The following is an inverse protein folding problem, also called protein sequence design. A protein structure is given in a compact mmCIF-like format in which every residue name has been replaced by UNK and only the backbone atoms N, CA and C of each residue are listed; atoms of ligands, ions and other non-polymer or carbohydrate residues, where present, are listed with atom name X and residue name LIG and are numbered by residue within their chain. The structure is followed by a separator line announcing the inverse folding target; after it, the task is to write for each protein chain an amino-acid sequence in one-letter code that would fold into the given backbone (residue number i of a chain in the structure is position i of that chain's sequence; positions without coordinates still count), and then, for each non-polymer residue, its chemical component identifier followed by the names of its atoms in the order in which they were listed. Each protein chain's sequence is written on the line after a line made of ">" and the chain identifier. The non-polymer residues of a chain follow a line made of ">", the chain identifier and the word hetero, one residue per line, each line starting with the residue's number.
data_IF_354024430654
#
_entry.id   IF_354024430654
#
_cell.length_a   1.000
_cell.length_b   1.000
_cell.length_c   1.000
_cell.angle_alpha   90.00
_cell.angle_beta   90.00
_cell.angle_gamma   90.00
#
_symmetry.space_group_name_H-M   'P 1'
#
loop_
_entity.id
_entity.type
_entity.pdbx_description
1 polymer ?
#
# COMPACT_ATOMS: atom_id res chain seq x y z
N UNK A 1 0.22 9.36 -6.01
CA UNK A 1 0.60 9.25 -4.77
C UNK A 1 2.14 8.62 -4.13
N UNK A 2 3.21 9.12 -3.64
CA UNK A 2 4.33 8.49 -3.82
C UNK A 2 4.35 7.35 -2.67
N UNK A 3 5.30 6.02 -2.69
CA UNK A 3 4.96 5.44 -2.43
C UNK A 3 6.41 4.44 -1.83
N UNK A 4 6.66 3.22 -1.75
CA UNK A 4 8.00 2.49 -1.89
C UNK A 4 7.29 0.85 -2.04
N UNK A 5 6.33 1.30 -2.15
CA UNK A 5 5.86 -0.62 -2.66
C UNK A 5 6.46 -1.12 -3.68
N UNK A 6 7.01 -0.80 -4.62
CA UNK A 6 7.90 -1.16 -5.55
C UNK A 6 9.40 -1.26 -5.17
N UNK A 7 10.20 -0.82 -4.25
CA UNK A 7 11.45 -1.11 -3.59
C UNK A 7 11.11 -2.23 -2.39
N UNK A 8 9.93 -2.19 -1.69
CA UNK A 8 10.02 -3.31 -0.66
C UNK A 8 9.71 -4.39 -1.34
N UNK A 9 8.88 -4.32 -2.52
CA UNK A 9 8.73 -5.52 -3.37
C UNK A 9 10.21 -6.37 -3.93
N UNK A 10 10.78 -5.88 -4.60
CA UNK A 10 12.14 -5.71 -5.23
C UNK A 10 13.06 -6.47 -4.18
N UNK A 11 13.04 -6.10 -2.83
CA UNK A 11 13.70 -6.14 -1.80
C UNK A 11 13.85 -7.56 -1.75
N UNK A 12 12.44 -8.40 -1.33
CA UNK A 12 12.33 -9.42 -0.70
C UNK A 12 12.38 -10.36 -2.50
N UNK A 13 12.38 -9.90 -3.36
CA UNK A 13 12.69 -10.72 -4.61
C UNK A 13 11.33 -11.09 -5.62
N UNK A 14 10.13 -10.60 -4.98
CA UNK A 14 8.86 -10.39 -5.50
C UNK A 14 8.81 -9.90 -6.77
N UNK A 15 7.76 -10.26 -7.76
CA UNK A 15 7.38 -10.04 -9.05
C UNK A 15 5.71 -9.40 -8.47
N UNK A 16 5.40 -8.54 -8.75
CA UNK A 16 3.95 -7.93 -8.59
C UNK A 16 2.77 -9.29 -9.15
N UNK A 17 3.13 -10.00 -9.91
CA UNK A 17 2.25 -11.26 -9.55
C UNK A 17 2.14 -11.79 -8.10
N UNK A 18 3.27 -12.10 -7.79
CA UNK A 18 3.42 -12.99 -6.73
C UNK A 18 3.03 -12.16 -5.47
N UNK A 19 3.16 -10.93 -5.45
CA UNK A 19 2.96 -9.80 -4.29
C UNK A 19 0.99 -9.95 -4.58
N UNK A 20 0.37 -10.12 -5.22
CA UNK A 20 -0.97 -9.84 -5.83
C UNK A 20 -1.12 -11.11 -5.33
N UNK A 21 -0.88 -12.07 -5.70
CA UNK A 21 -1.20 -13.18 -4.71
C UNK A 21 -1.14 -13.38 -2.89
N UNK A 22 0.49 -12.68 -2.90
CA UNK A 22 0.41 -12.90 -1.22
C UNK A 22 -0.38 -11.63 -0.53
N UNK A 23 -0.79 -10.74 -1.37
CA UNK A 23 -1.45 -9.49 -0.64
C UNK A 23 -3.26 -9.48 -0.79
N UNK A 24 -3.36 -10.46 -1.92
CA UNK A 24 -4.70 -10.44 -2.31
C UNK A 24 -5.32 -9.27 -2.46
N UNK A 25 -4.50 -8.36 -3.32
CA UNK A 25 -4.72 -6.97 -4.35
C UNK A 25 -4.28 -7.37 -5.77
N UNK A 26 -5.44 -7.30 -6.64
CA UNK A 26 -4.89 -7.37 -7.56
C UNK A 26 -3.85 -6.58 -8.41
N UNK A 27 -2.67 -7.70 -9.34
CA UNK A 27 -2.16 -7.32 -9.98
C UNK A 27 -2.11 -5.60 -10.77
N UNK A 28 -3.27 -5.51 -11.32
CA UNK A 28 -3.17 -4.00 -11.86
C UNK A 28 -3.65 -3.38 -11.27
N UNK A 29 -4.16 -2.94 -9.68
CA UNK A 29 -4.03 -2.12 -9.02
C UNK A 29 -2.65 -2.04 -8.33
N UNK A 30 -1.71 -3.22 -8.09
CA UNK A 30 -0.54 -3.05 -7.50
C UNK A 30 0.52 -1.75 -8.59
N UNK A 31 0.01 -2.13 -9.88
CA UNK A 31 0.83 -1.75 -10.87
C UNK A 31 0.57 0.14 -10.57
N UNK A 32 -0.84 -0.26 -10.80
CA UNK A 32 -1.06 1.86 -10.89
C UNK A 32 0.00 2.18 -9.37
N UNK A 33 -0.38 1.39 -8.16
CA UNK A 33 0.29 2.13 -6.59
C UNK A 33 1.55 2.56 -7.17
N UNK A 34 2.88 1.30 -8.20
CA UNK A 34 3.47 1.43 -8.37
C UNK A 34 3.97 2.79 -8.83
N UNK A 35 3.07 2.90 -10.18
CA UNK A 35 3.69 3.65 -11.20
C UNK A 35 2.48 5.49 -10.89
N UNK A 36 2.45 5.61 -9.40
CA UNK A 36 1.84 6.44 -8.49
C UNK A 36 0.94 7.16 -9.86
N UNK A 37 -0.44 5.82 -10.14
CA UNK A 37 -1.48 6.38 -11.25
C UNK A 37 -2.88 6.68 -10.50
N UNK A 38 -2.85 6.24 -9.44
CA UNK A 38 -3.92 6.44 -8.45
C UNK A 38 -3.10 7.64 -7.43
N UNK A 39 -4.95 8.44 -7.24
CA UNK A 39 -4.81 9.13 -6.70
C UNK A 39 -5.27 8.69 -4.86
N UNK A 40 -6.13 7.87 -5.07
CA UNK A 40 -6.55 7.83 -3.65
C UNK A 40 -6.15 6.32 -3.53
N UNK A 41 -5.92 5.57 -2.25
CA UNK A 41 -5.54 4.16 -1.73
C UNK A 41 -6.42 4.43 -0.83
N UNK A 42 -7.32 3.05 -0.67
CA UNK A 42 -8.06 2.76 0.30
C UNK A 42 -7.39 2.35 1.70
N UNK A 43 -7.49 2.49 3.26
CA UNK A 43 -6.46 1.81 3.81
C UNK A 43 -6.36 -0.07 3.90
N UNK A 44 -7.66 -0.25 4.02
CA UNK A 44 -7.57 -1.67 4.03
C UNK A 44 -6.76 -2.30 2.57
N UNK A 45 -6.52 -1.48 2.11
CA UNK A 45 -5.43 -2.22 0.45
C UNK A 45 -4.31 -1.57 1.00
N UNK A 46 -4.14 -1.11 1.42
CA UNK A 46 -2.10 -0.05 2.08
C UNK A 46 -2.23 -1.25 2.88
N UNK A 47 -3.10 -1.84 3.89
CA UNK A 47 -2.85 -2.68 4.87
C UNK A 47 -2.50 -3.95 4.77
N UNK A 48 -2.97 -4.54 3.42
CA UNK A 48 -2.84 -5.78 2.80
C UNK A 48 -1.79 -5.64 1.96
N UNK A 49 -1.23 -4.75 1.37
CA UNK A 49 0.43 -4.58 0.89
C UNK A 49 1.53 -4.50 1.73
N UNK A 50 0.95 -3.88 3.10
CA UNK A 50 2.01 -3.96 4.03
C UNK A 50 1.88 -5.44 4.79
N UNK A 51 1.04 -5.63 5.16
CA UNK A 51 1.09 -7.10 5.74
C UNK A 51 1.68 -8.35 5.08
N UNK A 52 1.08 -8.04 3.40
CA UNK A 52 2.59 -9.02 2.47
C UNK A 52 3.57 -9.24 2.32
N UNK A 53 4.22 -7.37 2.41
CA UNK A 53 5.65 -6.92 2.47
C UNK A 53 6.23 -6.83 3.81
N UNK A 54 5.21 -7.52 4.82
CA UNK A 54 5.83 -7.87 6.19
C UNK A 54 6.30 -6.81 6.84
N UNK A 55 5.77 -5.29 6.57
CA UNK A 55 6.33 -3.92 7.18
C UNK A 55 4.89 -3.50 7.60
N UNK A 56 4.66 -2.22 7.97
CA UNK A 56 4.14 -1.09 8.46
C UNK A 56 3.30 -0.24 6.99
N UNK A 57 2.21 0.53 7.61
CA UNK A 57 1.45 1.20 6.00
C UNK A 57 3.02 2.34 6.42
N UNK A 58 3.38 2.78 7.24
CA UNK A 58 4.52 3.80 7.34
C UNK A 58 5.32 3.32 6.42
N UNK A 59 5.79 2.79 6.63
CA UNK A 59 7.48 2.09 5.52
C UNK A 59 7.06 2.54 4.00
N UNK A 60 5.86 1.97 3.58
CA UNK A 60 5.75 2.03 2.64
C UNK A 60 5.24 3.25 2.24
N UNK A 61 3.90 3.79 2.30
CA UNK A 61 3.12 4.71 2.44
C UNK A 61 3.69 6.26 3.44
N UNK A 62 3.74 7.07 2.56
CA UNK A 62 3.84 8.73 3.22
C UNK A 62 3.11 9.03 3.99
N UNK A 63 3.36 9.53 4.87
CA UNK A 63 2.30 10.24 5.51
C UNK A 63 1.04 11.46 4.78
N UNK A 64 1.72 12.08 4.09
CA UNK A 64 0.91 13.23 3.64
C UNK A 64 0.18 12.30 2.48
N UNK A 65 0.22 11.17 2.08
CA UNK A 65 -0.23 10.71 1.32
C UNK A 65 -1.30 9.75 1.72
N UNK A 66 -1.55 9.40 2.94
CA UNK A 66 -2.25 8.34 3.88
C UNK A 66 -3.64 9.33 4.50
N UNK A 67 -4.57 8.80 3.91
CA UNK A 67 -5.97 9.44 5.02
C UNK A 67 -6.29 8.80 5.70
N UNK A 68 -6.12 9.15 7.33
CA UNK A 68 -6.63 8.51 7.70
C UNK A 68 -7.87 9.34 8.36
N UNK A 69 -8.66 9.71 7.84
CA UNK A 69 -10.29 10.48 7.95
C UNK A 69 -10.72 9.46 8.97
N UNK A 70 -10.44 8.18 9.16
CA UNK A 70 -11.80 7.83 9.88
C UNK A 70 -11.37 8.07 11.34
N UNK A 71 -9.89 8.44 11.56
CA UNK A 71 -9.04 9.02 13.04
C UNK A 71 -9.98 9.74 13.40
N UNK A 72 -10.85 10.22 12.61
CA UNK A 72 -11.07 11.17 13.66
C UNK A 72 -12.68 11.07 14.42
N UNK A 73 -12.23 10.58 13.85
CA UNK A 73 -12.79 10.50 14.58
C UNK A 73 -12.64 9.81 15.58
N UNK A 74 -12.62 9.64 15.08
CA UNK A 74 -12.70 9.56 15.72
C UNK A 74 -12.47 9.67 16.41
N UNK A 75 -12.26 9.77 16.26
CA UNK A 75 -12.37 9.44 16.97
C UNK A 75 -12.74 10.24 17.92
N UNK A 76 -12.97 9.91 17.87
CA UNK A 76 -13.10 10.71 18.62
C UNK A 76 -12.86 10.95 19.38
N UNK A 77 -13.19 10.66 19.42
CA UNK A 77 -12.96 11.05 19.35
C UNK A 77 -12.76 10.89 19.64
#
# INVERSE_FOLDING_TARGET
>A
MNNKIKEFRQAQGLIQEELSIKSGVSRPTISMIETNTLDNIESKTMLKLAKALNCDIGDIFFKENVVFTQQKENQEG
#
